data_IF_539197962395
#
_entry.id   IF_539197962395
#
_cell.length_a   1.000
_cell.length_b   1.000
_cell.length_c   1.000
_cell.angle_alpha   90.00
_cell.angle_beta   90.00
_cell.angle_gamma   90.00
#
_symmetry.space_group_name_H-M   'P 1'
#
loop_
_entity.id
_entity.type
_entity.pdbx_description
1 polymer ?
#
# COMPACT_ATOMS: atom_id res chain seq x y z
N UNK A 1 -12.01 -14.57 -14.34
CA UNK A 1 -11.11 -14.94 -13.83
C UNK A 1 -11.74 -16.12 -12.80
N UNK A 2 -11.84 -17.50 -13.69
CA UNK A 2 -12.03 -18.60 -12.50
C UNK A 2 -11.47 -19.64 -12.13
N UNK A 3 -10.23 -19.76 -12.52
CA UNK A 3 -8.83 -20.26 -11.71
C UNK A 3 -7.91 -19.69 -12.22
N UNK A 4 -6.58 -19.85 -11.65
CA UNK A 4 -5.18 -19.22 -12.11
C UNK A 4 -4.63 -18.69 -11.18
N UNK A 5 -2.80 -18.04 -11.60
CA UNK A 5 -2.19 -17.12 -10.92
C UNK A 5 -2.52 -15.85 -10.67
N UNK A 6 -3.62 -15.46 -10.77
CA UNK A 6 -4.20 -14.08 -11.30
C UNK A 6 -2.99 -13.21 -11.92
N UNK A 7 -3.81 -11.91 -11.77
CA UNK A 7 -3.25 -10.50 -12.37
C UNK A 7 -2.13 -9.96 -11.63
N UNK A 8 -0.65 -9.80 -11.42
CA UNK A 8 0.14 -9.22 -10.81
C UNK A 8 -0.63 -7.52 -10.12
N UNK A 9 -0.67 -7.10 -9.36
CA UNK A 9 -0.59 -6.03 -8.23
C UNK A 9 0.83 -4.75 -8.70
N UNK A 10 1.76 -5.47 -7.95
CA UNK A 10 2.55 -4.74 -7.93
C UNK A 10 4.58 -5.56 -8.49
N UNK A 11 5.27 -5.62 -9.06
CA UNK A 11 6.26 -5.73 -9.40
C UNK A 11 7.43 -5.14 -8.32
N UNK A 12 8.32 -6.06 -7.58
CA UNK A 12 9.48 -5.87 -6.85
C UNK A 12 10.46 -6.91 -7.65
N UNK A 13 11.85 -6.17 -7.59
CA UNK A 13 13.08 -6.91 -7.53
C UNK A 13 13.47 -8.23 -6.60
N UNK A 14 13.32 -7.93 -5.53
CA UNK A 14 13.32 -8.42 -4.51
C UNK A 14 12.66 -8.63 -3.46
N UNK A 15 11.78 -9.97 -2.57
CA UNK A 15 11.27 -9.98 -1.41
C UNK A 15 9.82 -10.64 -2.16
N UNK A 16 8.27 -9.62 -1.26
CA UNK A 16 7.17 -10.22 -2.28
C UNK A 16 6.43 -8.75 -1.53
N UNK A 17 4.62 -8.87 -2.13
CA UNK A 17 4.21 -8.64 -1.81
C UNK A 17 3.83 -8.31 0.40
N UNK A 18 3.74 -7.44 0.80
CA UNK A 18 3.80 -7.21 2.80
C UNK A 18 2.28 -7.74 2.94
N UNK A 19 1.63 -6.43 2.40
CA UNK A 19 0.68 -6.36 2.93
C UNK A 19 -0.42 -5.60 1.18
N UNK A 20 -1.79 -5.54 1.69
CA UNK A 20 -2.82 -5.43 0.77
C UNK A 20 -3.85 -4.45 1.46
N UNK A 21 -4.00 -2.72 1.65
CA UNK A 21 -5.79 -2.32 2.12
C UNK A 21 -6.49 -1.74 1.11
N UNK A 22 -7.69 -2.07 1.06
CA UNK A 22 -9.05 -1.21 -0.14
C UNK A 22 -9.48 -0.26 0.76
N UNK A 23 -9.44 0.95 0.26
CA UNK A 23 -10.23 2.14 0.86
C UNK A 23 -11.12 2.92 -0.22
N UNK A 24 -11.37 3.86 0.37
CA UNK A 24 -12.17 4.66 -0.88
C UNK A 24 -11.04 5.82 -0.75
N UNK A 25 -11.13 6.13 -2.00
CA UNK A 25 -9.90 7.07 -2.62
C UNK A 25 -10.64 8.55 -1.96
N UNK A 26 -11.97 8.99 -2.14
CA UNK A 26 -12.12 9.95 -1.24
C UNK A 26 -12.27 9.92 0.08
N UNK A 27 -11.53 9.05 0.60
CA UNK A 27 -11.28 9.28 2.54
C UNK A 27 -10.04 8.96 3.28
N UNK A 28 -9.14 9.39 1.92
CA UNK A 28 -8.15 8.90 2.02
C UNK A 28 -7.58 7.29 2.93
N UNK A 29 -6.38 7.45 2.30
CA UNK A 29 -5.28 5.97 2.70
C UNK A 29 -4.68 6.16 4.50
N UNK A 30 -5.01 5.60 5.47
CA UNK A 30 -5.02 5.37 6.75
C UNK A 30 -4.17 3.95 7.49
N UNK A 31 -3.59 4.31 8.25
CA UNK A 31 -2.71 3.27 9.06
C UNK A 31 -2.25 3.77 10.54
N UNK A 32 -2.32 3.25 11.09
CA UNK A 32 -1.43 3.10 12.61
C UNK A 32 0.35 2.83 12.83
N UNK A 33 0.74 3.86 13.27
CA UNK A 33 2.34 3.72 13.27
C UNK A 33 2.04 3.20 14.68
N UNK A 34 3.70 2.32 15.11
CA UNK A 34 4.28 1.85 15.78
C UNK A 34 3.87 2.88 17.54
N UNK A 35 3.89 3.78 17.32
CA UNK A 35 3.92 4.71 18.61
C UNK A 35 2.03 5.07 19.04
N UNK A 36 1.40 4.31 17.77
CA UNK A 36 -0.09 4.72 18.32
C UNK A 36 -0.99 5.85 17.56
N UNK A 37 -0.10 6.58 16.85
CA UNK A 37 -0.70 7.83 15.90
C UNK A 37 -0.98 6.73 14.44
N UNK A 38 -2.49 8.00 14.34
CA UNK A 38 -3.34 7.41 12.87
C UNK A 38 -2.68 8.19 12.24
N UNK A 39 -2.36 7.82 11.21
CA UNK A 39 -1.91 8.61 9.87
C UNK A 39 -3.05 8.31 8.71
N UNK A 40 -3.27 9.78 7.91
CA UNK A 40 -4.19 9.88 6.62
C UNK A 40 -3.80 10.45 6.35
N UNK A 41 -4.01 9.59 4.59
CA UNK A 41 -3.19 11.02 3.71
C UNK A 41 -4.18 11.21 2.44
N UNK A 42 -4.94 11.76 1.70
CA UNK A 42 -5.75 12.31 1.32
C UNK A 42 -5.22 12.65 -0.21
N UNK A 43 -3.77 13.21 -0.38
CA UNK A 43 -3.05 13.18 -1.11
C UNK A 43 -2.51 11.93 -1.91
N UNK A 44 -2.60 11.19 -2.37
CA UNK A 44 -2.23 10.19 -3.11
C UNK A 44 -1.39 9.91 -5.00
N UNK A 45 -1.94 11.57 -5.14
CA UNK A 45 -1.08 11.64 -6.50
C UNK A 45 0.44 11.14 -7.00
N UNK A 46 1.39 11.18 -5.77
CA UNK A 46 2.42 10.70 -6.11
C UNK A 46 2.41 8.96 -6.47
N UNK A 47 1.20 8.20 -5.60
CA UNK A 47 1.25 6.46 -5.80
C UNK A 47 0.16 5.99 -6.42
N UNK A 48 -0.36 6.89 -7.45
CA UNK A 48 -1.41 6.63 -8.87
C UNK A 48 -0.26 6.26 -9.53
N UNK A 49 -0.30 5.17 -10.20
CA UNK A 49 -0.07 4.52 -11.19
C UNK A 49 -0.69 3.28 -12.17
N UNK A 50 -0.20 2.93 -13.08
CA UNK A 50 -0.44 1.54 -13.78
C UNK A 50 -0.25 0.10 -12.72
N UNK A 51 -1.29 -0.56 -13.26
CA UNK A 51 -1.30 -1.90 -12.82
C UNK A 51 0.49 -2.70 -12.89
N UNK A 52 1.04 -3.30 -11.58
CA UNK A 52 2.26 -4.36 -11.66
C UNK A 52 3.45 -3.43 -12.00
N UNK A 53 3.50 -1.88 -11.55
CA UNK A 53 4.52 -1.18 -11.60
C UNK A 53 4.91 -1.51 -10.00
N UNK A 54 6.62 -1.28 -10.15
CA UNK A 54 7.22 -0.89 -8.72
C UNK A 54 6.07 -0.27 -7.52
N UNK A 55 6.01 1.22 -8.27
CA UNK A 55 5.19 2.11 -7.42
C UNK A 55 6.33 2.95 -6.94
N UNK A 56 5.34 3.85 -5.86
CA UNK A 56 6.67 4.70 -4.87
C UNK A 56 6.76 4.19 -3.60
N UNK A 57 7.32 4.66 -2.85
CA UNK A 57 7.88 3.92 -1.49
C UNK A 57 6.82 4.48 -0.60
N UNK A 58 6.84 4.17 0.58
CA UNK A 58 5.64 4.50 1.85
C UNK A 58 6.19 5.84 2.14
N UNK A 59 5.22 7.19 2.25
CA UNK A 59 4.90 8.02 2.82
C UNK A 59 5.72 7.70 4.08
N UNK A 60 6.71 8.59 4.37
CA UNK A 60 7.23 9.23 6.28
C UNK A 60 6.12 8.93 7.02
N UNK A 61 6.52 8.21 8.46
CA UNK A 61 5.34 7.33 8.94
C UNK A 61 5.03 5.97 8.67
N UNK A 62 4.91 5.29 7.92
CA UNK A 62 4.34 3.96 7.61
C UNK A 62 5.12 3.33 8.70
N UNK A 63 4.48 2.47 9.10
CA UNK A 63 5.31 1.07 10.25
C UNK A 63 6.16 0.25 9.32
N UNK A 64 7.35 0.01 10.03
CA UNK A 64 9.05 -0.53 9.83
C UNK A 64 8.21 -2.19 9.58
N UNK A 65 7.71 -2.67 9.76
CA UNK A 65 7.10 -4.32 9.65
C UNK A 65 6.41 -4.04 8.23
N UNK A 66 5.96 -3.01 7.47
CA UNK A 66 5.69 -2.58 6.23
C UNK A 66 3.98 -3.27 6.03
N UNK A 67 3.24 -3.00 7.28
CA UNK A 67 1.55 -3.51 7.20
C UNK A 67 1.32 -2.43 7.65
N UNK A 68 -0.42 -2.46 7.38
CA UNK A 68 -1.05 -1.47 7.61
C UNK A 68 -1.72 -1.70 9.53
N UNK A 69 -1.40 -2.64 9.47
CA UNK A 69 -2.34 -3.06 11.15
C UNK A 69 -1.15 -3.70 11.61
N UNK A 70 -0.53 -3.63 12.54
CA UNK A 70 -0.14 -4.79 13.66
C UNK A 70 -0.18 -5.92 13.90
#
# INVERSE_FOLDING_TARGET
MARGKGVRLQKFKDGGLSDVQCFKLKEGLNWVDSSGRLFVVTDLTEWIGERAQAGRLPPKGFPKNNRFSN
#
